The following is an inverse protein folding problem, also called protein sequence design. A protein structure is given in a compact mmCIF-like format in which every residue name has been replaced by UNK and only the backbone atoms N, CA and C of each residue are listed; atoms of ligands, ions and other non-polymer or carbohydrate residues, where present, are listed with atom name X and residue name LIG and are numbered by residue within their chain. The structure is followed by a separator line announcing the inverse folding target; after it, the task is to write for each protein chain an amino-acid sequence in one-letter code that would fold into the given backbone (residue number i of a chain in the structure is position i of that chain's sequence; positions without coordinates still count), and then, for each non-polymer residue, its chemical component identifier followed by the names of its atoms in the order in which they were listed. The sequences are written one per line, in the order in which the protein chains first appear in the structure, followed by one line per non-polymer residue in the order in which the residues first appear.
data_IF_846317700007
#
_entry.id   IF_846317700007
#
_cell.length_a   1.000
_cell.length_b   1.000
_cell.length_c   1.000
_cell.angle_alpha   90.00
_cell.angle_beta   90.00
_cell.angle_gamma   90.00
#
_symmetry.space_group_name_H-M   'P 1'
#
loop_
_entity.id
_entity.type
_entity.pdbx_description
1 polymer ?
#
# COMPACT_ATOMS: atom_id res chain seq x y z
N UNK A 1 14.08 -3.28 12.45
CA UNK A 1 14.51 -3.49 11.32
C UNK A 1 13.47 -5.43 11.22
N UNK A 2 13.29 -6.02 12.04
CA UNK A 2 13.17 -7.19 11.79
C UNK A 2 11.56 -7.30 11.47
N UNK A 3 10.59 -6.25 11.93
CA UNK A 3 9.19 -5.57 11.11
C UNK A 3 9.08 -5.60 9.86
N UNK A 4 10.56 -5.17 8.81
CA UNK A 4 10.62 -4.83 7.63
C UNK A 4 11.35 -5.80 7.01
N UNK A 5 11.54 -6.83 7.73
CA UNK A 5 12.23 -7.94 6.84
C UNK A 5 13.45 -7.88 6.61
N UNK A 6 14.70 -6.93 6.98
CA UNK A 6 15.89 -6.60 6.97
C UNK A 6 17.29 -6.78 7.82
N UNK A 7 16.62 -8.09 8.77
CA UNK A 7 17.18 -8.80 9.81
C UNK A 7 18.70 -9.34 8.81
N UNK A 8 19.53 -8.81 9.16
CA UNK A 8 20.83 -9.28 8.27
C UNK A 8 21.52 -8.66 6.99
N UNK A 9 20.99 -7.56 7.65
CA UNK A 9 20.76 -6.41 5.94
C UNK A 9 20.99 -4.65 6.79
N UNK A 10 21.41 -4.75 7.99
CA UNK A 10 21.58 -3.55 8.99
C UNK A 10 22.72 -2.97 8.35
N UNK A 11 23.86 -4.01 7.97
CA UNK A 11 25.53 -3.04 7.76
C UNK A 11 25.49 -2.91 6.33
N UNK A 12 24.40 -3.05 5.44
CA UNK A 12 24.61 -2.79 3.68
C UNK A 12 24.56 -1.42 3.49
N UNK A 13 25.03 -0.97 2.78
CA UNK A 13 24.98 0.64 1.73
C UNK A 13 23.92 0.56 1.52
N UNK A 14 23.10 1.58 1.35
CA UNK A 14 21.87 1.54 0.15
C UNK A 14 21.96 1.46 -1.08
N UNK A 15 23.10 1.61 -1.79
CA UNK A 15 23.47 1.03 -3.19
C UNK A 15 23.50 -0.27 -3.50
N UNK A 16 23.51 -1.35 -2.22
CA UNK A 16 23.90 -2.44 -2.42
C UNK A 16 22.53 -3.33 -2.12
N UNK A 17 21.33 -2.31 -2.05
CA UNK A 17 20.20 -2.79 -1.58
C UNK A 17 19.27 -2.40 -3.28
N UNK A 18 18.09 -3.76 -3.20
CA UNK A 18 17.05 -3.75 -4.11
C UNK A 18 16.40 -2.72 -3.95
N UNK A 19 15.60 -2.55 -5.05
CA UNK A 19 14.49 -1.84 -5.20
C UNK A 19 13.48 -1.77 -3.81
N UNK A 20 13.10 -3.17 -3.80
CA UNK A 20 12.15 -3.28 -2.17
C UNK A 20 12.61 -3.56 -1.29
N UNK A 21 14.07 -3.46 -1.04
CA UNK A 21 14.61 -3.39 0.14
C UNK A 21 14.76 -1.95 0.80
N UNK A 22 15.36 -1.07 -0.60
CA UNK A 22 15.23 0.09 -0.45
C UNK A 22 13.50 0.59 0.39
N UNK A 23 12.38 0.58 -0.64
CA UNK A 23 11.55 0.89 0.10
C UNK A 23 11.33 0.02 1.34
N UNK A 24 11.89 -0.87 2.28
CA UNK A 24 11.55 -1.47 3.16
C UNK A 24 12.59 -0.51 4.18
N UNK A 25 13.79 0.31 3.86
CA UNK A 25 14.54 0.97 4.54
C UNK A 25 13.76 2.27 4.39
N UNK A 26 13.32 3.05 3.65
CA UNK A 26 12.13 3.62 4.15
C UNK A 26 11.31 3.99 4.96
N UNK A 27 10.54 2.52 4.58
CA UNK A 27 9.79 2.50 6.11
C UNK A 27 10.16 2.54 7.19
N UNK A 28 11.01 1.34 7.48
CA UNK A 28 11.67 1.68 8.42
C UNK A 28 12.27 2.55 9.56
N UNK A 29 12.55 3.65 8.38
CA UNK A 29 13.18 4.80 8.62
C UNK A 29 12.19 5.63 9.21
N UNK A 30 10.83 5.84 8.03
CA UNK A 30 9.66 6.56 9.03
C UNK A 30 9.08 6.01 10.24
N UNK A 31 8.72 4.69 10.54
CA UNK A 31 8.45 3.74 11.96
C UNK A 31 9.42 4.74 12.92
N UNK A 32 10.77 4.72 12.89
CA UNK A 32 11.48 5.01 14.25
C UNK A 32 11.23 6.62 14.00
N UNK A 33 10.65 7.42 13.05
CA UNK A 33 10.18 8.81 13.79
C UNK A 33 9.18 8.27 15.03
N UNK A 34 8.64 7.25 15.10
CA UNK A 34 7.20 7.15 15.60
C UNK A 34 5.89 8.06 15.21
N UNK A 35 5.54 8.24 14.09
CA UNK A 35 4.60 8.69 13.84
C UNK A 35 3.27 8.40 14.24
N UNK A 36 2.72 9.61 14.19
CA UNK A 36 0.73 9.36 14.13
C UNK A 36 0.26 8.77 13.08
N UNK A 37 0.23 8.96 11.89
CA UNK A 37 -0.24 8.61 10.71
C UNK A 37 1.07 8.37 9.34
N UNK A 38 1.11 7.48 9.08
CA UNK A 38 2.43 6.53 7.56
C UNK A 38 1.00 7.40 6.25
N UNK A 39 2.19 8.12 5.88
CA UNK A 39 1.61 8.25 4.26
C UNK A 39 2.78 7.66 2.72
N UNK A 40 2.10 6.49 2.16
CA UNK A 40 2.22 5.76 1.35
C UNK A 40 1.86 6.29 0.08
N UNK A 41 2.54 6.86 -0.67
CA UNK A 41 2.34 7.29 -2.42
C UNK A 41 3.22 6.26 -3.22
N UNK A 42 2.10 5.12 -3.97
CA UNK A 42 2.11 4.38 -5.08
C UNK A 42 3.64 3.65 -4.47
N UNK A 43 3.85 3.04 -3.41
CA UNK A 43 4.53 2.46 -2.56
C UNK A 43 5.79 1.05 -3.87
N UNK A 44 4.83 0.36 -4.60
CA UNK A 44 5.01 -0.75 -5.49
C UNK A 44 5.59 -0.49 -6.48
N UNK A 45 5.13 0.97 -6.98
CA UNK A 45 5.10 1.22 -8.59
C UNK A 45 6.22 0.92 -9.47
N UNK A 46 7.19 1.46 -9.02
CA UNK A 46 8.43 1.03 -9.30
C UNK A 46 9.26 -0.31 -9.16
N UNK A 47 8.47 -0.85 -8.49
CA UNK A 47 9.03 -2.59 -8.01
C UNK A 47 8.43 -3.81 -9.51
N UNK A 48 9.63 -4.64 -9.24
CA UNK A 48 9.49 -5.56 -9.85
C UNK A 48 8.36 -6.66 -9.06
N UNK A 49 7.94 -7.02 -9.73
CA UNK A 49 6.60 -8.63 -9.32
C UNK A 49 6.89 -9.29 -8.00
N UNK A 50 8.62 -9.33 -8.16
CA UNK A 50 8.93 -10.69 -6.91
C UNK A 50 9.15 -9.60 -6.06
N UNK A 51 9.01 -8.30 -5.86
CA UNK A 51 9.40 -7.64 -4.71
C UNK A 51 8.22 -6.52 -4.15
N UNK A 52 7.20 -6.45 -5.19
CA UNK A 52 5.78 -5.84 -4.48
C UNK A 52 5.01 -6.74 -3.19
N UNK A 53 5.02 -8.07 -3.60
CA UNK A 53 4.48 -8.53 -2.50
C UNK A 53 5.13 -8.40 -0.99
N UNK A 54 6.84 -8.37 -1.03
CA UNK A 54 7.55 -8.33 -0.18
C UNK A 54 7.32 -7.16 0.57
N UNK A 55 7.15 -6.12 0.12
CA UNK A 55 6.08 -4.32 0.34
C UNK A 55 5.08 -4.48 0.81
N UNK A 56 4.60 -5.48 0.38
CA UNK A 56 2.62 -5.15 0.70
C UNK A 56 2.53 -6.14 2.40
N UNK A 57 3.41 -7.41 2.34
CA UNK A 57 3.39 -7.81 3.74
C UNK A 57 3.48 -6.90 4.80
N UNK A 58 4.87 -6.11 4.85
CA UNK A 58 5.14 -5.38 5.47
C UNK A 58 4.28 -4.07 6.09
N UNK A 59 3.57 -3.79 4.95
CA UNK A 59 2.63 -2.83 5.20
C UNK A 59 1.23 -3.14 5.90
N UNK A 60 0.80 -4.66 5.35
CA UNK A 60 -0.26 -4.95 6.17
C UNK A 60 0.06 -5.54 7.43
N UNK A 61 1.53 -5.92 8.19
CA UNK A 61 2.12 -6.56 9.36
C UNK A 61 1.89 -5.05 10.12
N UNK A 62 2.06 -3.67 9.61
CA UNK A 62 1.75 -2.24 10.26
C UNK A 62 1.00 -1.98 10.32
N UNK A 63 -0.04 -2.30 9.55
CA UNK A 63 -1.56 -1.76 9.78
C UNK A 63 -2.08 -2.92 10.74
N UNK A 64 -1.93 -4.25 10.83
CA UNK A 64 -2.20 -5.26 11.95
C UNK A 64 -2.02 -4.70 13.18
N UNK A 65 -0.88 -4.22 13.29
CA UNK A 65 -0.65 -3.04 14.49
C UNK A 65 -1.28 -2.16 15.03
N UNK A 66 -1.91 -1.92 14.06
CA UNK A 66 -3.08 -0.31 14.34
C UNK A 66 -2.29 0.66 13.80
N UNK A 67 -1.40 0.92 13.38
CA UNK A 67 -0.80 2.02 12.85
C UNK A 67 -1.58 2.85 11.67
N UNK A 68 -2.34 4.18 12.07
CA UNK A 68 -2.94 4.75 10.85
C UNK A 68 -2.23 5.29 9.53
N UNK A 69 -2.77 4.67 8.42
CA UNK A 69 -1.74 4.55 7.35
C UNK A 69 -2.83 5.73 5.92
N UNK A 70 -2.29 6.23 5.55
CA UNK A 70 -3.12 6.46 4.19
C UNK A 70 -2.08 5.85 3.25
N UNK A 71 -2.95 5.22 2.18
CA UNK A 71 -2.10 4.80 0.97
C UNK A 71 -2.64 4.44 -0.26
N UNK A 72 -2.12 5.72 -0.82
CA UNK A 72 -2.36 5.69 -2.68
C UNK A 72 -1.86 4.43 -3.64
N UNK A 73 -2.84 3.69 -4.07
CA UNK A 73 -2.35 2.54 -4.79
C UNK A 73 -3.21 2.32 -6.30
N UNK A 74 -2.58 1.18 -6.59
CA UNK A 74 -3.25 0.24 -7.73
C UNK A 74 -3.65 -1.19 -7.56
N UNK A 75 -3.07 -1.26 -5.99
CA UNK A 75 -2.91 -2.98 -5.56
C UNK A 75 -3.89 -2.77 -4.91
N UNK A 76 -4.93 -3.51 -6.02
CA UNK A 76 -6.39 -3.83 -5.60
C UNK A 76 -6.52 -4.77 -4.68
N UNK A 77 -5.80 -5.96 -4.56
CA UNK A 77 -6.28 -6.98 -3.52
C UNK A 77 -5.70 -6.59 -2.07
N UNK A 78 -4.32 -5.79 -2.15
CA UNK A 78 -4.32 -4.97 -1.23
C UNK A 78 -5.10 -4.01 -0.37
N UNK A 79 -5.66 -3.70 -1.34
CA UNK A 79 -6.28 -2.11 -0.95
C UNK A 79 -7.81 -2.91 -0.14
N UNK A 80 -8.64 -3.83 -1.21
CA UNK A 80 -9.53 -4.64 -0.21
C UNK A 80 -9.35 -5.54 0.59
N UNK A 81 -7.84 -6.23 1.26
CA UNK A 81 -7.93 -7.11 2.30
C UNK A 81 -7.56 -6.20 3.50
N UNK A 82 -6.34 -5.05 3.53
CA UNK A 82 -6.04 -4.04 4.30
C UNK A 82 -6.75 -3.12 4.66
N UNK A 83 -7.63 -2.35 4.04
CA UNK A 83 -8.15 -0.71 4.11
C UNK A 83 -9.52 -0.91 5.26
N UNK A 84 -9.68 -0.16 5.93
CA UNK A 84 -10.63 -0.04 6.42
C UNK A 84 -11.51 1.13 5.80
N UNK A 85 -11.09 2.14 5.00
CA UNK A 85 -11.82 2.47 4.21
C UNK A 85 -11.19 3.05 3.12
N UNK A 86 -11.83 3.10 1.74
CA UNK A 86 -11.70 3.32 0.36
C UNK A 86 -11.74 4.46 -0.16
N UNK A 87 -11.37 5.82 -0.82
CA UNK A 87 -11.19 6.73 -1.38
C UNK A 87 -11.18 6.41 -2.77
N UNK A 88 -12.15 6.45 -3.40
CA UNK A 88 -11.85 6.33 -4.54
C UNK A 88 -11.89 7.81 -5.51
N UNK A 89 -10.53 8.38 -6.21
CA UNK A 89 -10.61 9.82 -6.45
C UNK A 89 -9.97 9.91 -7.97
N UNK A 90 -10.84 10.69 -8.97
CA UNK A 90 -10.40 10.90 -10.67
C UNK A 90 -10.52 12.48 -10.30
N UNK A 91 -9.65 12.73 -11.40
CA UNK A 91 -9.36 14.07 -11.91
C UNK A 91 -9.50 14.95 -10.76
N UNK A 92 -8.67 15.31 -9.62
CA UNK A 92 -8.68 15.76 -8.43
C UNK A 92 -10.07 15.79 -7.62
N UNK A 93 -10.99 14.75 -8.17
CA UNK A 93 -12.30 15.17 -7.46
C UNK A 93 -12.35 13.10 -6.28
N UNK A 94 -13.15 13.41 -5.49
CA UNK A 94 -13.40 12.34 -4.73
C UNK A 94 -14.80 11.78 -5.31
N UNK A 95 -14.23 10.39 -6.43
CA UNK A 95 -16.15 9.97 -7.01
C UNK A 95 -16.97 9.09 -5.57
N UNK A 96 -16.34 8.72 -4.75
CA UNK A 96 -16.69 7.59 -4.15
C UNK A 96 -16.08 7.84 -3.03
N UNK A 97 -16.53 7.78 -1.55
CA UNK A 97 -16.46 7.24 0.01
C UNK A 97 -16.61 5.92 0.39
N UNK A 98 -15.72 4.73 1.08
CA UNK A 98 -16.38 3.88 1.16
C UNK A 98 -15.88 3.29 2.78
N UNK A 99 -16.43 2.83 3.74
CA UNK A 99 -16.31 2.23 5.13
C UNK A 99 -16.32 1.17 4.85
N UNK A 100 -16.75 0.39 3.67
CA UNK A 100 -16.86 -1.34 3.63
C UNK A 100 -16.27 -1.83 2.19
N UNK A 101 -14.51 -2.13 2.24
CA UNK A 101 -14.30 -1.59 1.30
C UNK A 101 -14.85 -3.36 0.26
N UNK A 102 -15.22 -4.55 0.82
CA UNK A 102 -15.37 -5.51 0.17
C UNK A 102 -16.80 -5.09 -0.40
N UNK A 103 -17.71 -4.36 -0.28
CA UNK A 103 -18.59 -4.26 -1.00
C UNK A 103 -18.64 -3.03 -2.01
N UNK A 104 -17.59 -1.66 -1.68
CA UNK A 104 -16.94 -1.09 -2.80
C UNK A 104 -16.62 -2.01 -4.50
N UNK A 105 -15.61 -2.89 -3.37
CA UNK A 105 -15.00 -3.72 -4.86
C UNK A 105 -15.69 -4.64 -5.26
N UNK A 106 -16.87 -4.90 -4.54
CA UNK A 106 -17.86 -6.16 -5.40
C UNK A 106 -19.18 -4.84 -5.98
N UNK A 107 -19.68 -3.79 -5.14
CA UNK A 107 -20.22 -3.26 -5.76
C UNK A 107 -20.28 -1.66 -5.82
N UNK A 108 -19.37 -1.24 -6.43
CA UNK A 108 -18.95 0.30 -7.05
C UNK A 108 -20.14 0.64 -7.19
N UNK A 109 -20.56 2.32 -6.53
CA UNK A 109 -21.65 2.80 -6.54
C UNK A 109 -21.89 4.11 -7.91
N UNK A 110 -20.32 4.61 -8.13
CA UNK A 110 -20.17 5.05 -8.92
C UNK A 110 -19.40 4.72 -10.22
N UNK A 111 -20.11 4.93 -11.67
CA UNK A 111 -20.03 4.62 -12.82
C UNK A 111 -18.42 4.69 -13.08
N UNK A 112 -17.42 5.52 -13.18
CA UNK A 112 -16.31 5.82 -13.07
C UNK A 112 -15.44 4.85 -12.47
N UNK A 113 -15.56 4.37 -11.03
CA UNK A 113 -15.20 3.63 -10.11
C UNK A 113 -15.66 1.91 -11.13
N UNK A 114 -16.92 1.57 -11.17
CA UNK A 114 -17.12 0.38 -11.80
C UNK A 114 -16.46 0.27 -13.19
N UNK A 115 -16.05 1.18 -14.22
CA UNK A 115 -15.38 1.07 -15.04
C UNK A 115 -13.88 0.73 -14.66
N UNK A 116 -12.90 1.26 -14.30
CA UNK A 116 -12.20 1.50 -13.79
C UNK A 116 -11.44 0.19 -12.70
N UNK A 117 -12.49 -0.67 -11.93
CA UNK A 117 -12.44 -1.65 -11.33
C UNK A 117 -12.28 -3.39 -12.24
N UNK A 118 -13.56 -2.78 -13.59
CA UNK A 118 -13.54 -3.66 -14.06
C UNK A 118 -12.67 -3.93 -15.34
N UNK A 119 -11.55 -2.88 -15.31
CA UNK A 119 -10.17 -3.26 -16.05
C UNK A 119 -9.43 -3.34 -15.58
N UNK A 120 -9.41 -3.65 -14.10
CA UNK A 120 -7.83 -3.41 -13.19
C UNK A 120 -8.02 -4.93 -13.13
N UNK A 121 -9.30 -5.53 -12.26
CA UNK A 121 -9.42 -6.43 -11.74
C UNK A 121 -9.42 -7.94 -12.80
N UNK A 122 -10.13 -7.64 -13.86
CA UNK A 122 -10.45 -8.39 -14.97
C UNK A 122 -9.36 -8.49 -15.71
N UNK A 123 -8.01 -8.15 -15.27
CA UNK A 123 -6.82 -7.84 -16.31
C UNK A 123 -5.94 -8.46 -15.28
#
# INVERSE_FOLDING_TARGET
LKQVGLLGKEDSYPRQLSGGQKQRVAIARSLAMKPKVLLFDEPTSALDPEMIQDVLDVMQAIAAEGMTMVVVTHEMGFAREVSDRVIFFDQGQVLEDSHNPKDFFERPRNLRAQEFLSKVIYH
#
